data_IF_132619395990
#
_entry.id   IF_132619395990
#
_cell.length_a   1.000
_cell.length_b   1.000
_cell.length_c   1.000
_cell.angle_alpha   90.00
_cell.angle_beta   90.00
_cell.angle_gamma   90.00
#
_symmetry.space_group_name_H-M   'P 1'
#
loop_
_entity.id
_entity.type
_entity.pdbx_description
1 polymer ?
#
# COMPACT_ATOMS: atom_id res chain seq x y z
N UNK A 1 32.20 29.64 -7.20
CA UNK A 1 31.35 29.96 -8.63
C UNK A 1 31.57 28.41 -9.70
N UNK A 2 30.29 27.89 -10.07
CA UNK A 2 30.50 26.92 -10.77
C UNK A 2 30.57 27.41 -12.07
N UNK A 3 31.88 26.93 -12.43
CA UNK A 3 32.13 27.78 -13.98
C UNK A 3 32.05 26.74 -14.85
N UNK A 4 30.97 26.75 -15.58
CA UNK A 4 30.48 26.11 -16.90
C UNK A 4 31.63 25.98 -17.83
N UNK A 5 31.88 24.76 -18.66
CA UNK A 5 32.73 24.27 -19.07
C UNK A 5 32.55 25.25 -20.39
N UNK A 6 33.33 25.65 -21.16
CA UNK A 6 33.69 26.52 -22.15
C UNK A 6 33.68 25.96 -23.93
N UNK A 7 32.93 26.27 -24.59
CA UNK A 7 32.61 25.54 -25.75
C UNK A 7 33.83 26.23 -26.41
N UNK A 8 34.80 25.33 -26.65
CA UNK A 8 36.10 25.73 -27.34
C UNK A 8 35.64 25.71 -29.02
N UNK A 9 34.66 25.26 -29.43
CA UNK A 9 34.59 25.16 -31.38
C UNK A 9 33.31 26.57 -31.15
N UNK A 10 33.13 27.70 -31.08
CA UNK A 10 32.04 28.71 -31.25
C UNK A 10 30.66 28.44 -31.82
N UNK A 11 30.54 26.94 -31.60
CA UNK A 11 28.83 26.85 -31.34
C UNK A 11 28.55 27.62 -30.31
N UNK A 12 26.94 28.29 -30.86
CA UNK A 12 25.99 28.93 -29.84
C UNK A 12 25.93 28.22 -28.28
N UNK A 13 26.24 29.40 -27.18
CA UNK A 13 26.40 28.55 -25.90
C UNK A 13 25.47 27.61 -25.63
N UNK A 14 24.98 26.67 -25.55
CA UNK A 14 23.79 25.98 -24.93
C UNK A 14 23.48 26.53 -23.42
N UNK A 15 22.45 26.93 -22.67
CA UNK A 15 22.44 27.93 -21.95
C UNK A 15 22.39 29.35 -21.82
N UNK A 16 23.03 29.68 -22.66
CA UNK A 16 22.64 31.26 -23.10
C UNK A 16 21.45 32.29 -23.03
N UNK A 17 20.80 33.86 -22.81
CA UNK A 17 19.69 34.12 -23.02
C UNK A 17 18.86 33.81 -24.68
N UNK A 18 19.95 33.62 -25.56
CA UNK A 18 19.83 33.46 -26.82
C UNK A 18 19.37 32.18 -27.03
N UNK A 19 20.37 31.35 -26.21
CA UNK A 19 19.94 29.44 -26.73
C UNK A 19 19.85 29.08 -25.46
N UNK A 20 18.64 28.97 -24.63
CA UNK A 20 18.19 28.59 -23.69
C UNK A 20 18.20 26.79 -23.75
N UNK A 21 18.43 26.05 -22.67
CA UNK A 21 18.32 24.86 -22.45
C UNK A 21 16.92 24.69 -22.28
N UNK A 22 16.64 23.63 -23.54
CA UNK A 22 14.91 23.29 -23.42
C UNK A 22 14.37 22.37 -22.93
N UNK A 23 14.15 22.11 -21.91
CA UNK A 23 13.77 20.45 -21.28
C UNK A 23 12.59 19.97 -21.71
N UNK A 24 12.67 19.37 -22.74
CA UNK A 24 11.67 18.51 -23.72
C UNK A 24 10.72 18.05 -22.35
N UNK A 25 9.39 17.73 -22.30
CA UNK A 25 8.68 16.67 -21.91
C UNK A 25 8.41 16.90 -20.11
N UNK A 26 8.73 18.25 -19.49
CA UNK A 26 8.99 18.59 -18.25
C UNK A 26 8.14 19.90 -18.43
N UNK A 27 7.12 19.69 -17.09
CA UNK A 27 6.02 21.06 -17.02
C UNK A 27 7.18 21.59 -15.85
N UNK A 28 7.16 23.49 -16.10
CA UNK A 28 7.49 23.84 -15.35
C UNK A 28 7.43 24.06 -13.48
N UNK A 29 6.18 23.25 -13.36
CA UNK A 29 5.80 22.92 -11.97
C UNK A 29 6.68 21.69 -12.05
N UNK A 30 6.49 20.55 -12.48
CA UNK A 30 6.92 19.45 -12.29
C UNK A 30 8.86 20.02 -11.57
N UNK A 31 9.40 20.98 -12.47
CA UNK A 31 10.75 21.49 -12.07
C UNK A 31 11.09 22.30 -11.50
N UNK A 32 9.26 23.08 -10.98
CA UNK A 32 9.71 23.85 -9.43
C UNK A 32 9.68 22.91 -8.48
N UNK A 33 8.83 21.80 -8.62
CA UNK A 33 9.21 20.55 -7.60
C UNK A 33 10.32 20.31 -7.14
N UNK A 34 11.32 19.92 -8.18
CA UNK A 34 12.17 19.46 -7.74
C UNK A 34 13.13 20.49 -7.37
N UNK A 35 13.18 21.51 -8.23
CA UNK A 35 13.93 22.55 -7.30
C UNK A 35 13.87 22.57 -5.56
N UNK A 36 12.74 22.92 -5.90
CA UNK A 36 11.97 22.95 -4.48
C UNK A 36 12.60 21.95 -3.27
N UNK A 37 12.53 20.84 -3.74
CA UNK A 37 13.02 19.72 -2.89
C UNK A 37 14.14 19.17 -2.93
N UNK A 38 15.18 19.89 -3.97
CA UNK A 38 16.74 19.49 -3.87
C UNK A 38 17.26 21.00 -2.73
N UNK A 39 16.63 21.73 -2.83
CA UNK A 39 16.94 22.99 -2.04
C UNK A 39 16.68 22.88 -0.61
N UNK A 40 15.63 22.13 -0.37
CA UNK A 40 15.17 21.69 0.73
C UNK A 40 16.03 20.54 1.34
N UNK A 41 16.20 20.08 0.48
CA UNK A 41 16.87 18.39 0.97
C UNK A 41 19.05 18.63 1.37
N UNK A 42 19.33 19.34 0.51
CA UNK A 42 20.39 19.86 0.22
C UNK A 42 21.17 20.94 0.97
N UNK A 43 20.46 21.77 1.28
CA UNK A 43 20.79 23.42 1.71
C UNK A 43 20.01 23.98 2.82
N UNK A 44 19.38 23.02 3.71
CA UNK A 44 18.53 23.88 4.47
C UNK A 44 18.57 23.23 5.70
N UNK A 45 19.13 23.25 6.79
CA UNK A 45 18.87 22.47 8.01
C UNK A 45 18.07 22.87 8.78
N UNK A 46 17.10 24.08 8.68
CA UNK A 46 15.96 24.92 9.06
C UNK A 46 14.91 24.78 8.54
N UNK A 47 14.39 24.69 7.31
CA UNK A 47 13.50 24.71 6.39
C UNK A 47 11.90 22.87 6.87
N UNK A 48 10.75 23.60 6.75
CA UNK A 48 10.00 22.38 7.09
C UNK A 48 10.45 21.68 5.91
N UNK A 49 9.83 20.30 6.12
CA UNK A 49 9.58 19.07 5.09
C UNK A 49 8.94 19.51 4.05
N UNK A 50 9.37 19.39 2.72
CA UNK A 50 8.32 19.79 1.52
C UNK A 50 6.82 19.09 1.57
N UNK A 51 6.00 19.87 0.89
CA UNK A 51 4.74 19.28 1.13
C UNK A 51 4.33 17.94 0.19
N UNK A 52 4.04 16.94 0.71
CA UNK A 52 3.53 15.87 0.05
C UNK A 52 3.21 15.75 -1.29
N UNK A 53 2.84 17.15 -2.21
CA UNK A 53 2.28 17.31 -3.30
C UNK A 53 3.33 17.88 -4.39
N UNK A 54 5.00 18.28 -3.85
CA UNK A 54 5.99 18.38 -4.14
C UNK A 54 6.57 16.78 -4.73
N UNK A 55 6.89 15.78 -3.66
CA UNK A 55 7.53 14.84 -4.56
C UNK A 55 7.45 13.91 -5.15
N UNK A 56 6.09 13.63 -5.44
CA UNK A 56 5.77 12.99 -7.03
C UNK A 56 6.07 13.44 -8.00
N UNK A 57 6.42 14.53 -8.29
CA UNK A 57 7.22 15.11 -9.49
C UNK A 57 8.42 15.48 -9.29
N UNK A 58 8.63 15.67 -8.13
CA UNK A 58 10.54 16.18 -8.33
C UNK A 58 11.07 14.19 -8.07
N UNK A 59 10.21 13.44 -7.19
CA UNK A 59 10.84 12.30 -8.18
C UNK A 59 11.26 11.51 -9.38
N UNK A 60 9.72 12.27 -10.10
CA UNK A 60 9.78 12.12 -12.01
C UNK A 60 11.23 12.24 -12.34
N UNK A 61 11.25 13.62 -11.98
CA UNK A 61 12.65 13.94 -12.76
C UNK A 61 13.66 14.03 -12.22
N UNK A 62 14.12 13.24 -10.62
CA UNK A 62 14.92 12.57 -10.20
C UNK A 62 15.27 11.26 -11.01
N UNK A 63 14.42 10.45 -10.78
CA UNK A 63 14.36 9.35 -11.29
C UNK A 63 14.91 9.62 -13.11
N UNK A 64 14.39 10.39 -13.95
CA UNK A 64 14.32 10.38 -15.03
C UNK A 64 15.51 11.11 -15.66
N UNK A 65 16.28 12.08 -14.75
CA UNK A 65 17.31 12.51 -15.07
C UNK A 65 18.80 11.24 -14.07
N UNK A 66 18.49 10.66 -13.70
CA UNK A 66 19.12 9.59 -12.68
C UNK A 66 20.04 10.20 -11.34
N UNK A 67 19.39 11.40 -11.16
CA UNK A 67 20.01 11.69 -9.83
C UNK A 67 20.28 11.56 -8.46
N UNK A 68 20.96 9.96 -8.62
CA UNK A 68 20.90 8.83 -7.13
C UNK A 68 20.84 9.55 -5.84
N UNK A 69 21.28 10.41 -5.39
CA UNK A 69 21.42 11.11 -4.22
C UNK A 69 20.19 11.80 -3.69
N UNK A 70 19.66 12.63 -4.91
CA UNK A 70 18.31 13.10 -4.50
C UNK A 70 17.40 12.38 -5.11
N UNK A 71 17.57 11.29 -5.31
CA UNK A 71 16.16 10.23 -5.68
C UNK A 71 16.42 9.04 -4.36
N UNK A 72 17.81 8.99 -3.39
CA UNK A 72 17.92 8.57 -2.04
C UNK A 72 16.96 9.54 -1.12
N UNK A 73 17.15 10.67 -1.11
CA UNK A 73 16.90 11.53 0.00
C UNK A 73 15.26 11.73 -0.07
N UNK A 74 14.68 11.94 -1.59
CA UNK A 74 13.07 11.77 -1.91
C UNK A 74 12.51 10.86 -1.55
N UNK A 75 12.82 9.44 -1.81
CA UNK A 75 12.13 7.80 -1.31
C UNK A 75 12.11 7.84 0.31
N UNK A 76 13.02 8.48 1.18
CA UNK A 76 13.18 8.57 2.34
C UNK A 76 12.51 9.31 2.88
N UNK A 77 12.23 10.57 2.30
CA UNK A 77 11.14 11.65 2.47
C UNK A 77 9.84 11.19 2.53
N UNK A 78 9.52 10.83 0.91
CA UNK A 78 8.13 10.45 0.93
C UNK A 78 8.01 9.13 1.71
N UNK A 79 8.90 8.66 2.37
CA UNK A 79 8.54 7.09 3.40
C UNK A 79 8.17 7.77 4.68
N UNK A 80 8.21 8.64 5.12
CA UNK A 80 7.56 9.32 6.04
C UNK A 80 7.08 10.90 6.65
N UNK A 81 6.66 11.38 4.73
CA UNK A 81 5.72 11.96 4.39
C UNK A 81 4.33 11.81 3.87
N UNK A 82 4.09 10.93 3.16
CA UNK A 82 3.18 10.38 2.22
C UNK A 82 2.07 9.64 3.14
N UNK A 83 1.03 9.45 3.57
CA UNK A 83 0.14 9.21 3.98
C UNK A 83 -0.99 7.85 3.01
N UNK A 84 -0.75 6.91 3.60
CA UNK A 84 -0.96 5.51 2.68
C UNK A 84 -1.72 5.50 1.67
N UNK A 85 -2.38 6.27 1.09
CA UNK A 85 -3.19 6.07 -0.18
C UNK A 85 -2.29 6.63 -0.99
N UNK A 86 -1.52 8.31 -0.41
CA UNK A 86 -0.55 8.77 -1.71
C UNK A 86 0.76 7.63 -1.81
N UNK A 87 1.01 6.69 -0.86
CA UNK A 87 2.09 5.61 -0.77
C UNK A 87 1.76 4.96 -1.64
N UNK A 88 0.34 4.32 -2.04
CA UNK A 88 -0.18 3.02 -2.76
C UNK A 88 0.64 3.84 -4.24
N UNK A 89 -0.26 4.92 -4.65
CA UNK A 89 -0.13 5.31 -5.64
C UNK A 89 1.53 5.68 -6.72
N UNK A 90 2.35 6.31 -5.66
CA UNK A 90 3.56 6.42 -5.59
C UNK A 90 4.34 5.31 -5.30
N UNK A 91 4.33 4.04 -5.16
CA UNK A 91 4.62 2.79 -5.20
C UNK A 91 4.18 1.59 -6.13
N UNK A 92 3.02 2.30 -6.69
CA UNK A 92 2.48 1.91 -8.51
C UNK A 92 3.78 2.31 -9.43
N UNK A 93 3.64 3.91 -9.17
CA UNK A 93 4.26 4.62 -10.48
C UNK A 93 5.53 4.51 -10.40
N UNK A 94 6.53 4.18 -9.30
CA UNK A 94 8.02 3.75 -9.44
C UNK A 94 7.95 2.29 -9.03
N UNK A 95 7.11 1.34 -9.15
CA UNK A 95 7.38 0.05 -9.06
C UNK A 95 8.20 -0.45 -7.69
N UNK A 96 7.60 0.49 -6.53
CA UNK A 96 8.17 -0.04 -5.24
C UNK A 96 7.07 -1.32 -4.25
N UNK A 97 7.17 -2.14 -4.90
CA UNK A 97 6.03 -3.26 -4.42
C UNK A 97 6.00 -3.49 -3.08
N UNK A 98 7.41 -3.51 -2.43
CA UNK A 98 7.52 -3.50 -1.01
C UNK A 98 6.78 -2.40 0.05
N UNK A 99 6.40 -1.12 -0.46
CA UNK A 99 5.53 -0.49 0.05
C UNK A 99 3.57 -0.67 0.13
N UNK A 100 3.52 -1.63 -1.04
CA UNK A 100 2.24 -1.76 -1.47
C UNK A 100 1.26 -2.76 -0.33
N UNK A 101 1.81 -3.79 0.63
CA UNK A 101 1.64 -4.71 1.70
C UNK A 101 1.35 -4.03 2.67
N UNK A 102 2.39 -2.74 3.10
CA UNK A 102 2.08 -2.30 4.56
C UNK A 102 1.43 -1.01 4.68
N UNK A 103 1.01 -0.25 3.15
CA UNK A 103 0.24 0.73 2.92
C UNK A 103 -1.28 0.21 3.13
N UNK A 104 -1.74 -0.60 2.16
CA UNK A 104 -3.22 -1.73 1.98
C UNK A 104 -3.38 -1.68 3.49
N UNK A 105 -2.80 -2.34 4.68
CA UNK A 105 -2.52 -2.89 5.53
C UNK A 105 -3.22 -1.94 6.89
N UNK A 106 -2.65 -0.93 6.53
CA UNK A 106 -3.18 0.44 7.44
C UNK A 106 -4.31 0.83 6.82
N UNK A 107 -4.79 0.70 5.34
CA UNK A 107 -5.92 1.40 4.71
C UNK A 107 -6.63 0.54 5.38
N UNK A 108 -6.56 -1.07 5.33
CA UNK A 108 -7.46 -2.19 6.59
C UNK A 108 -7.84 -1.63 7.40
N UNK A 109 -6.85 -1.35 8.50
CA UNK A 109 -7.29 -1.44 9.95
C UNK A 109 -7.22 0.05 10.29
N UNK A 110 -7.34 1.39 9.73
CA UNK A 110 -8.09 2.33 9.89
C UNK A 110 -9.28 2.53 10.58
N UNK A 111 -9.52 3.05 11.66
CA UNK A 111 -11.22 3.49 11.40
C UNK A 111 -11.69 4.06 10.92
N UNK A 112 -11.24 5.22 10.08
CA UNK A 112 -11.60 5.93 8.49
C UNK A 112 -12.35 5.54 7.84
N UNK A 113 -13.76 5.94 7.43
CA UNK A 113 -13.81 5.19 5.92
C UNK A 113 -12.89 5.55 5.16
N UNK A 114 -12.91 5.05 3.80
CA UNK A 114 -12.37 5.62 2.18
C UNK A 114 -13.25 6.35 1.90
N UNK A 115 -12.35 7.67 1.72
CA UNK A 115 -13.44 8.82 0.94
C UNK A 115 -13.35 8.71 -0.40
N UNK A 116 -13.97 9.51 -1.50
CA UNK A 116 -14.34 9.60 -2.70
C UNK A 116 -13.08 9.90 -3.58
N UNK A 117 -12.42 10.85 -2.52
CA UNK A 117 -10.89 11.14 -3.46
C UNK A 117 -10.24 9.88 -3.14
N UNK A 118 -10.02 9.38 -2.08
CA UNK A 118 -9.02 8.44 -1.53
C UNK A 118 -9.68 7.19 -2.92
N UNK A 119 -10.75 7.29 -2.65
CA UNK A 119 -11.16 5.78 -4.30
C UNK A 119 -10.79 6.22 -5.41
N UNK A 120 -10.78 7.47 -5.96
CA UNK A 120 -10.68 7.80 -7.25
C UNK A 120 -8.76 7.55 -7.14
N UNK A 121 -7.86 7.60 -6.34
CA UNK A 121 -6.98 7.31 -6.40
C UNK A 121 -5.92 5.91 -6.05
N UNK A 122 -6.64 5.00 -5.25
CA UNK A 122 -6.41 3.71 -5.10
C UNK A 122 -6.95 3.28 -6.73
N UNK A 123 -8.13 3.33 -7.10
CA UNK A 123 -8.19 2.43 -8.21
C UNK A 123 -8.88 1.29 -7.65
N UNK A 124 -10.19 0.46 -8.47
CA UNK A 124 -11.23 -0.02 -8.37
C UNK A 124 -10.61 -1.67 -7.04
N UNK A 125 -9.68 -2.27 -8.01
CA UNK A 125 -9.12 -3.59 -7.59
C UNK A 125 -8.56 -3.18 -5.57
N UNK A 126 -7.83 -2.17 -5.76
CA UNK A 126 -7.42 -1.72 -3.83
C UNK A 126 -8.69 -1.34 -3.14
N UNK A 127 -9.42 -1.07 -3.68
CA UNK A 127 -10.46 -0.57 -3.03
C UNK A 127 -11.31 -1.56 -2.58
N UNK A 128 -11.79 -2.57 -3.76
CA UNK A 128 -12.20 -3.87 -3.58
C UNK A 128 -12.01 -4.62 -2.52
N UNK A 129 -10.51 -4.87 -2.47
CA UNK A 129 -9.45 -5.63 -1.66
C UNK A 129 -9.65 -4.76 -0.33
N UNK A 130 -9.62 -3.88 0.14
CA UNK A 130 -9.66 -2.94 1.27
C UNK A 130 -11.26 -3.21 1.87
N UNK A 131 -12.59 -2.99 0.77
CA UNK A 131 -13.30 -2.88 1.08
C UNK A 131 -13.94 -4.52 1.67
N UNK A 132 -13.36 -5.87 0.96
CA UNK A 132 -13.72 -7.13 0.94
C UNK A 132 -12.88 -7.34 2.92
N UNK A 133 -11.38 -6.96 3.12
CA UNK A 133 -10.94 -7.08 4.33
C UNK A 133 -11.74 -6.55 5.37
N UNK A 134 -11.93 -5.27 5.45
CA UNK A 134 -12.75 -4.29 6.07
C UNK A 134 -14.21 -4.95 6.27
N UNK A 135 -15.02 -5.67 5.22
CA UNK A 135 -16.40 -6.84 5.27
C UNK A 135 -16.03 -7.92 6.49
N UNK A 136 -14.63 -8.66 5.62
CA UNK A 136 -14.56 -10.04 6.59
C UNK A 136 -14.25 -9.75 8.15
N UNK A 137 -13.86 -8.51 8.11
CA UNK A 137 -13.02 -8.18 9.90
C UNK A 137 -13.87 -6.91 10.69
N UNK A 138 -14.74 -6.92 10.06
CA UNK A 138 -15.96 -6.37 10.35
C UNK A 138 -17.63 -6.62 10.36
N UNK A 139 -17.66 -7.04 10.00
CA UNK A 139 -19.15 -7.62 9.36
C UNK A 139 -20.59 -7.43 10.00
N UNK A 140 -21.25 -6.91 9.75
CA UNK A 140 -23.17 -7.50 9.44
C UNK A 140 -23.14 -8.50 8.59
N UNK A 141 -23.89 -9.06 9.51
CA UNK A 141 -24.07 -10.57 8.67
C UNK A 141 -25.46 -10.63 7.38
N UNK A 142 -25.03 -11.46 6.14
CA UNK A 142 -25.76 -11.63 5.48
C UNK A 142 -26.75 -12.73 5.99
N UNK A 143 -28.32 -13.05 6.01
CA UNK A 143 -28.42 -13.90 6.48
C UNK A 143 -28.66 -15.15 6.11
N UNK A 144 -28.43 -16.64 6.33
CA UNK A 144 -28.19 -17.83 6.42
C UNK A 144 -27.32 -18.92 7.15
N UNK A 145 -26.08 -18.02 7.93
CA UNK A 145 -25.06 -19.65 8.01
C UNK A 145 -24.90 -19.44 9.62
N UNK A 146 -24.29 -20.72 10.62
CA UNK A 146 -23.94 -21.23 11.25
C UNK A 146 -23.08 -19.76 12.66
N UNK A 147 -23.44 -20.29 13.51
CA UNK A 147 -22.92 -19.46 14.62
C UNK A 147 -21.36 -18.65 14.58
N UNK A 148 -20.83 -18.10 13.61
CA UNK A 148 -19.76 -17.63 13.98
C UNK A 148 -19.62 -16.75 14.72
N UNK A 149 -18.61 -16.57 16.05
CA UNK A 149 -18.72 -15.69 17.41
C UNK A 149 -17.21 -14.81 17.07
N UNK A 150 -17.27 -13.48 17.02
CA UNK A 150 -15.86 -12.85 16.78
C UNK A 150 -15.77 -12.17 18.46
N UNK A 151 -14.86 -11.93 18.47
CA UNK A 151 -14.53 -10.95 19.89
C UNK A 151 -14.71 -9.28 19.53
N UNK A 152 -14.93 -8.98 20.49
CA UNK A 152 -15.51 -7.41 20.33
C UNK A 152 -14.72 -6.99 19.15
N UNK A 153 -13.28 -6.96 19.33
CA UNK A 153 -11.83 -5.96 18.30
C UNK A 153 -12.37 -6.66 16.96
N UNK A 154 -12.64 -7.78 16.42
CA UNK A 154 -13.05 -7.91 15.25
C UNK A 154 -14.40 -8.16 14.51
N UNK A 155 -15.38 -7.79 15.47
CA UNK A 155 -16.92 -7.52 15.34
C UNK A 155 -16.72 -6.02 14.76
N UNK A 156 -15.78 -5.03 15.78
CA UNK A 156 -15.72 -3.51 15.49
C UNK A 156 -16.59 -2.72 16.33
N UNK A 157 -17.60 -4.08 17.26
CA UNK A 157 -18.58 -3.35 17.60
C UNK A 157 -18.65 -3.39 19.13
N UNK A 158 -19.10 -3.02 20.20
CA UNK A 158 -18.96 -3.45 21.62
C UNK A 158 -20.36 -3.76 22.42
N UNK A 159 -20.90 -4.47 22.86
CA UNK A 159 -22.04 -4.24 23.56
C UNK A 159 -22.39 -3.97 25.09
N UNK A 160 -23.16 -2.89 24.79
CA UNK A 160 -23.52 -1.97 26.36
C UNK A 160 -24.99 -2.55 26.45
N UNK A 161 -24.83 -2.95 27.81
CA UNK A 161 -25.84 -3.50 28.55
C UNK A 161 -26.92 -2.45 29.31
N UNK A 162 -26.29 -0.97 29.34
CA UNK A 162 -27.27 -0.21 29.90
C UNK A 162 -27.95 0.65 28.59
N UNK A 163 -29.17 1.39 29.01
CA UNK A 163 -29.93 2.21 27.97
C UNK A 163 -28.47 2.98 27.52
N UNK A 164 -29.18 3.04 26.38
CA UNK A 164 -28.21 3.95 25.28
C UNK A 164 -29.53 5.06 24.15
N UNK A 165 -28.97 6.49 23.85
CA UNK A 165 -29.52 6.85 23.09
C UNK A 165 -28.94 6.79 22.00
N UNK A 166 -29.78 6.21 20.52
CA UNK A 166 -29.21 6.12 19.32
C UNK A 166 -28.76 7.62 18.61
N UNK A 167 -27.76 7.22 18.25
CA UNK A 167 -27.07 9.07 17.90
C UNK A 167 -28.06 9.43 16.36
N UNK A 168 -28.30 8.59 15.62
CA UNK A 168 -29.05 8.72 14.44
C UNK A 168 -30.96 8.94 14.80
N UNK A 169 -31.27 8.34 15.45
CA UNK A 169 -33.17 8.58 15.49
C UNK A 169 -33.08 8.96 16.43
N UNK A 170 -32.18 9.25 17.49
CA UNK A 170 -32.64 9.52 19.25
C UNK A 170 -33.27 8.86 20.34
N UNK A 171 -33.86 7.70 19.60
CA UNK A 171 -34.70 6.40 20.81
C UNK A 171 -33.91 5.83 21.94
N UNK A 172 -34.22 6.11 22.61
CA UNK A 172 -33.72 5.28 23.73
C UNK A 172 -33.73 3.61 23.70
N UNK A 173 -32.43 2.86 23.75
CA UNK A 173 -32.24 1.67 23.10
C UNK A 173 -31.38 0.86 24.71
N UNK A 174 -32.11 -0.43 24.19
CA UNK A 174 -31.61 -1.65 25.13
C UNK A 174 -31.29 -3.16 24.78
N UNK A 175 -30.67 -3.72 24.12
CA UNK A 175 -29.07 -3.37 24.60
C UNK A 175 -28.44 -2.50 23.46
N UNK A 176 -27.38 -1.60 23.81
CA UNK A 176 -27.08 -0.31 22.92
C UNK A 176 -25.79 -1.34 22.18
N UNK A 177 -24.99 -0.85 20.95
CA UNK A 177 -23.96 -1.00 19.97
C UNK A 177 -23.13 0.17 19.90
N UNK A 178 -22.24 0.38 20.78
CA UNK A 178 -20.77 1.54 19.71
C UNK A 178 -19.95 1.27 19.18
N UNK A 179 -19.12 1.23 17.93
CA UNK A 179 -18.30 1.24 17.37
C UNK A 179 -17.04 1.08 18.98
N UNK A 180 -16.20 -0.06 18.07
CA UNK A 180 -14.84 -0.16 18.75
C UNK A 180 -13.95 0.13 17.70
N UNK A 181 -13.07 1.19 18.28
CA UNK A 181 -11.92 1.21 17.83
C UNK A 181 -10.86 0.52 18.23
N UNK A 182 -10.64 -0.44 19.32
CA UNK A 182 -9.40 -1.27 19.90
C UNK A 182 -8.68 -1.80 18.39
N UNK A 183 -7.38 -1.61 18.49
CA UNK A 183 -6.95 -2.22 17.33
C UNK A 183 -7.25 -3.85 17.25
N UNK A 184 -7.28 -4.29 16.20
CA UNK A 184 -7.56 -5.71 15.64
C UNK A 184 -6.56 -6.60 16.77
N UNK A 185 -6.81 -7.68 16.98
CA UNK A 185 -5.80 -8.93 17.53
C UNK A 185 -4.97 -9.08 16.58
N UNK A 186 -3.44 -9.37 17.13
CA UNK A 186 -2.29 -9.78 16.34
C UNK A 186 -2.72 -10.83 15.14
N UNK A 187 -2.97 -11.84 15.99
CA UNK A 187 -4.28 -13.21 15.09
C UNK A 187 -4.56 -12.30 13.78
N UNK A 188 -5.81 -11.19 14.09
CA UNK A 188 -6.34 -10.61 13.11
C UNK A 188 -5.45 -10.19 11.96
N UNK A 189 -4.21 -8.76 12.51
CA UNK A 189 -3.93 -8.38 11.98
C UNK A 189 -2.47 -9.43 11.23
N UNK A 190 -2.08 -10.55 11.27
CA UNK A 190 -1.23 -11.20 10.51
C UNK A 190 -2.14 -11.70 9.52
N UNK A 191 -3.47 -12.54 9.76
CA UNK A 191 -4.40 -12.31 8.17
C UNK A 191 -4.57 -11.70 7.44
N UNK A 192 -4.75 -10.35 7.80
CA UNK A 192 -4.74 -9.57 7.05
C UNK A 192 -3.73 -9.22 6.42
N UNK A 193 -2.66 -8.93 7.17
CA UNK A 193 -1.34 -8.68 6.31
C UNK A 193 -1.04 -10.06 5.09
N UNK A 194 -1.00 -10.95 5.85
CA UNK A 194 -0.88 -12.12 4.94
C UNK A 194 -1.99 -12.24 3.10
N UNK A 195 -3.38 -12.31 3.29
CA UNK A 195 -4.04 -11.94 2.16
C UNK A 195 -3.66 -10.87 1.36
N UNK A 196 -2.98 -9.49 1.98
CA UNK A 196 -2.80 -8.63 0.97
C UNK A 196 -1.44 -8.80 0.57
N UNK A 197 -0.35 -9.41 1.38
CA UNK A 197 0.76 -10.02 0.24
C UNK A 197 0.96 -11.02 -0.54
N UNK A 198 -0.13 -11.96 -0.01
CA UNK A 198 -0.58 -12.66 -1.48
C UNK A 198 -1.01 -12.31 -2.44
N UNK A 199 -2.42 -11.52 -2.04
CA UNK A 199 -2.89 -10.42 -3.63
C UNK A 199 -1.81 -9.34 -4.37
N UNK A 200 -0.81 -8.87 -3.10
CA UNK A 200 0.54 -8.26 -4.36
C UNK A 200 1.13 -8.73 -5.17
N UNK A 201 1.90 -10.19 -4.45
CA UNK A 201 2.91 -11.36 -5.41
C UNK A 201 1.46 -11.72 -6.77
N UNK A 202 0.25 -11.53 -6.23
CA UNK A 202 -0.61 -12.27 -7.56
C UNK A 202 -0.80 -10.82 -8.87
N UNK A 203 0.17 -10.03 -8.53
CA UNK A 203 -0.14 -9.02 -9.17
C UNK A 203 -1.28 -7.59 -9.15
N UNK A 204 -1.39 -7.61 -7.52
CA UNK A 204 -2.51 -6.52 -7.72
C UNK A 204 -4.14 -6.95 -7.99
N UNK A 205 -4.29 -8.39 -8.30
CA UNK A 205 -5.41 -8.70 -8.95
C UNK A 205 -5.98 -9.60 -8.23
N UNK A 206 -7.30 -9.50 -7.80
CA UNK A 206 -8.27 -10.47 -6.90
C UNK A 206 -8.51 -11.51 -7.37
N UNK A 207 -8.03 -13.04 -7.45
CA UNK A 207 -8.26 -13.98 -7.78
C UNK A 207 -9.47 -14.50 -7.14
N UNK A 208 -10.55 -14.64 -7.22
CA UNK A 208 -11.86 -15.48 -7.06
C UNK A 208 -11.33 -16.76 -6.60
N UNK A 209 -11.31 -16.96 -5.26
CA UNK A 209 -10.96 -18.57 -5.19
C UNK A 209 -12.38 -19.46 -5.35
N UNK A 210 -12.25 -20.51 -6.35
CA UNK A 210 -13.69 -21.43 -6.27
C UNK A 210 -13.83 -21.64 -4.58
N UNK A 211 -15.13 -21.49 -4.18
CA UNK A 211 -15.81 -22.19 -3.19
C UNK A 211 -15.79 -23.81 -3.33
N UNK A 212 -15.68 -24.13 -4.41
CA UNK A 212 -16.40 -25.48 -5.33
C UNK A 212 -14.86 -26.19 -5.55
N UNK A 213 -13.68 -25.85 -5.47
CA UNK A 213 -12.56 -26.72 -5.85
C UNK A 213 -12.65 -27.72 -4.14
N UNK A 214 -12.11 -29.07 -4.59
CA UNK A 214 -11.93 -30.23 -3.85
C UNK A 214 -10.63 -29.95 -3.32
N UNK A 215 -10.57 -29.53 -2.21
CA UNK A 215 -9.64 -29.80 -1.65
C UNK A 215 -9.06 -31.35 -1.56
N UNK A 216 -8.00 -31.72 -2.78
CA UNK A 216 -7.59 -32.98 -2.80
C UNK A 216 -6.52 -33.93 -1.52
N UNK A 217 -7.46 -34.49 -0.98
CA UNK A 217 -6.75 -35.11 0.26
C UNK A 217 -5.29 -36.16 -0.64
N UNK A 218 -4.29 -35.27 0.05
CA UNK A 218 -3.40 -36.39 -0.32
C UNK A 218 -3.49 -37.36 0.34
N UNK A 219 -3.57 -38.73 -0.64
CA UNK A 219 -3.77 -40.31 0.08
C UNK A 219 -2.11 -39.94 0.63
N UNK A 220 -2.44 -40.11 2.41
CA UNK A 220 -0.61 -40.58 2.54
C UNK A 220 -0.36 -41.94 1.86
N UNK A 221 1.04 -41.94 1.37
CA UNK A 221 1.07 -43.24 0.62
C UNK A 221 2.04 -43.53 2.14
N UNK A 222 1.56 -44.93 2.47
CA UNK A 222 1.91 -45.45 3.61
C UNK A 222 3.64 -46.34 3.06
N UNK A 223 4.83 -46.09 4.28
CA UNK A 223 5.38 -46.90 4.09
C UNK A 223 6.11 -48.05 3.41
N UNK A 224 6.62 -47.79 2.00
CA UNK A 224 7.39 -48.79 1.00
C UNK A 224 7.49 -49.57 2.06
N UNK A 225 6.61 -50.98 1.37
CA UNK A 225 7.53 -52.52 2.01
C UNK A 225 8.78 -52.64 0.95
N UNK A 226 9.75 -52.88 1.71
CA UNK A 226 11.23 -53.49 1.55
C UNK A 226 11.21 -54.63 0.33
N UNK A 227 11.53 -54.51 -0.85
CA UNK A 227 11.82 -55.45 -1.72
C UNK A 227 12.87 -55.96 -1.64
N UNK A 228 13.27 -57.24 -0.82
CA UNK A 228 13.87 -58.08 -0.20
C UNK A 228 14.70 -58.49 -1.86
N UNK A 229 15.85 -58.11 -2.15
CA UNK A 229 16.58 -58.69 -3.66
C UNK A 229 17.21 -59.96 -2.58
N UNK A 230 16.74 -61.19 -2.98
CA UNK A 230 17.55 -62.39 -3.53
C UNK A 230 18.46 -62.38 -4.35
N UNK A 231 19.64 -62.09 -4.12
CA UNK A 231 20.58 -62.73 -5.02
C UNK A 231 20.73 -64.38 -4.94
N UNK A 232 20.86 -64.46 -6.71
CA UNK A 232 21.05 -65.49 -7.41
C UNK A 232 22.35 -65.81 -8.15
N UNK A 233 23.42 -66.57 -7.12
CA UNK A 233 24.66 -66.86 -7.80
C UNK A 233 24.79 -67.86 -8.66
N UNK A 234 24.82 -67.51 -10.21
CA UNK A 234 24.43 -68.63 -10.88
C UNK A 234 25.15 -70.37 -11.06
N UNK A 235 24.25 -71.17 -11.65
CA UNK A 235 24.71 -72.01 -12.44
C UNK A 235 23.66 -72.78 -13.21
#
# INVERSE_FOLDING_TARGET
MLELPQNIHGSPEEGSPEHPIVLKGVSATDFEALMTVLYTCHFSSQKPAPEASLLIPAFRLANMWGFSDLYNCLLSLAETVLGDVDKIVFAREFDLQAWLGPAHKKLCERPGPITTEEARKLGVDSLLLVSRLREQFRPPKPAGESTISYCQSCAGVHRSIGTITCASCRTRVSPGYHHNNSPHSASTGMAISEVINRWVVDGCVWKERNLYEPVIEIEEVGPSDELELELDPGA
#
